data_IF_459237133615
#
_entry.id   IF_459237133615
#
_cell.length_a   1.000
_cell.length_b   1.000
_cell.length_c   1.000
_cell.angle_alpha   90.00
_cell.angle_beta   90.00
_cell.angle_gamma   90.00
#
_symmetry.space_group_name_H-M   'P 1'
#
loop_
_entity.id
_entity.type
_entity.pdbx_description
1 polymer ?
#
# COMPACT_ATOMS: atom_id res chain seq x y z
N UNK A 1 -28.48 32.95 39.87
CA UNK A 1 -28.38 33.03 38.42
C UNK A 1 -27.04 32.37 37.46
N UNK A 2 -27.42 31.20 36.45
CA UNK A 2 -27.01 30.33 36.22
C UNK A 2 -26.15 31.59 34.40
N UNK A 3 -25.07 30.79 34.86
CA UNK A 3 -24.25 31.09 32.96
C UNK A 3 -22.81 30.08 33.36
N UNK A 4 -23.18 28.53 33.09
CA UNK A 4 -23.77 28.04 32.09
C UNK A 4 -22.71 28.43 30.51
N UNK A 5 -21.81 26.85 30.02
CA UNK A 5 -20.63 26.78 29.00
C UNK A 5 -19.97 27.89 28.40
N UNK A 6 -18.65 27.75 28.13
CA UNK A 6 -18.29 26.19 27.27
C UNK A 6 -17.11 25.84 27.35
N UNK A 7 -16.42 24.56 27.87
CA UNK A 7 -15.34 23.51 27.91
C UNK A 7 -15.12 22.77 26.75
N UNK A 8 -15.40 23.33 25.67
CA UNK A 8 -15.67 22.39 24.28
C UNK A 8 -14.95 23.30 23.54
N UNK A 9 -14.29 24.38 23.15
CA UNK A 9 -13.69 24.69 22.13
C UNK A 9 -11.55 23.97 22.54
N UNK A 10 -11.30 23.08 23.15
CA UNK A 10 -9.76 22.75 22.74
C UNK A 10 -10.48 21.65 21.44
N UNK A 11 -10.92 22.01 20.60
CA UNK A 11 -10.68 20.95 19.70
C UNK A 11 -9.13 21.90 19.22
N UNK A 12 -8.25 20.96 19.85
CA UNK A 12 -7.32 20.26 18.94
C UNK A 12 -7.23 20.12 17.53
N UNK A 13 -7.10 20.66 16.47
CA UNK A 13 -6.73 19.80 15.01
C UNK A 13 -5.89 19.15 15.38
N UNK A 14 -6.13 18.03 15.73
CA UNK A 14 -4.85 16.62 15.22
C UNK A 14 -4.66 16.34 13.55
N UNK A 15 -3.15 16.87 13.59
CA UNK A 15 -3.02 17.01 12.27
C UNK A 15 -3.01 15.66 11.78
N UNK A 16 -4.21 15.15 11.11
CA UNK A 16 -3.84 13.98 10.33
C UNK A 16 -3.14 14.15 8.84
N UNK A 17 -1.48 14.50 9.30
CA UNK A 17 -0.70 14.18 8.00
C UNK A 17 0.54 13.62 8.25
N UNK A 18 0.54 12.47 8.64
CA UNK A 18 1.95 11.42 7.90
C UNK A 18 1.39 10.19 6.97
N UNK A 19 1.33 11.00 5.63
CA UNK A 19 1.06 10.18 5.04
C UNK A 19 2.96 9.37 4.72
N UNK A 20 2.67 8.01 4.58
CA UNK A 20 3.79 6.99 4.92
C UNK A 20 4.06 6.88 2.96
N UNK A 21 5.28 7.23 2.65
CA UNK A 21 5.63 6.64 1.57
C UNK A 21 7.05 5.22 1.54
N UNK A 22 6.58 4.18 0.83
CA UNK A 22 7.82 3.06 1.10
C UNK A 22 7.83 2.74 -0.49
N UNK A 23 9.04 1.67 -0.29
CA UNK A 23 9.48 1.38 -0.91
C UNK A 23 9.88 -0.45 -0.87
N UNK A 24 8.41 -0.93 -1.30
CA UNK A 24 9.10 -2.82 -1.55
C UNK A 24 9.05 -3.38 -2.54
N UNK A 25 10.56 -4.11 -2.15
CA UNK A 25 11.38 -4.31 -3.75
C UNK A 25 10.88 -5.71 -4.00
N UNK A 26 9.27 -5.37 -4.63
CA UNK A 26 9.11 -6.67 -5.23
C UNK A 26 7.91 -5.75 -6.68
N UNK A 27 7.97 -7.04 -7.52
CA UNK A 27 6.97 -6.83 -8.51
C UNK A 27 6.33 -8.02 -8.91
N UNK A 28 5.20 -7.83 -8.86
CA UNK A 28 4.36 -9.24 -9.43
C UNK A 28 4.95 -9.96 -10.96
N UNK A 29 4.30 -11.20 -11.11
CA UNK A 29 4.16 -11.63 -12.59
C UNK A 29 2.47 -10.69 -13.37
N UNK A 30 2.29 -10.64 -14.13
CA UNK A 30 1.83 -9.69 -14.91
C UNK A 30 -0.05 -10.72 -14.51
N UNK A 31 -0.96 -9.45 -14.79
CA UNK A 31 -2.21 -10.07 -14.05
C UNK A 31 -2.44 -11.12 -15.40
N UNK A 32 -2.18 -11.20 -16.32
CA UNK A 32 -2.40 -12.42 -17.28
C UNK A 32 -2.04 -13.85 -17.09
N UNK A 33 -0.71 -13.83 -16.82
CA UNK A 33 0.41 -14.34 -16.13
C UNK A 33 -0.09 -15.44 -14.99
N UNK A 34 -0.68 -14.03 -13.86
CA UNK A 34 -1.26 -14.76 -12.10
C UNK A 34 -2.71 -15.35 -12.83
N UNK A 35 -3.58 -14.96 -13.41
CA UNK A 35 -4.87 -15.65 -14.13
C UNK A 35 -4.58 -17.11 -13.96
N UNK A 36 -3.34 -17.67 -14.88
CA UNK A 36 -3.21 -18.86 -15.19
C UNK A 36 -2.42 -19.67 -14.13
N UNK A 37 -1.88 -18.87 -13.47
CA UNK A 37 -0.53 -19.84 -12.60
C UNK A 37 -1.28 -20.78 -11.82
N UNK A 38 -0.98 -21.96 -11.20
CA UNK A 38 -1.16 -22.55 -10.71
C UNK A 38 -0.78 -22.48 -8.57
N UNK A 39 -1.60 -22.99 -7.91
CA UNK A 39 -1.40 -22.62 -6.78
C UNK A 39 -0.13 -22.55 -5.88
N UNK A 40 0.81 -23.46 -5.98
CA UNK A 40 2.16 -22.89 -5.80
C UNK A 40 3.46 -21.82 -6.06
N UNK A 41 2.84 -21.22 -7.28
CA UNK A 41 3.47 -20.38 -7.95
C UNK A 41 2.78 -18.86 -7.23
N UNK A 42 1.37 -18.98 -7.16
CA UNK A 42 0.91 -18.39 -6.90
C UNK A 42 1.29 -17.76 -5.54
N UNK A 43 1.31 -19.07 -4.68
CA UNK A 43 1.64 -19.12 -2.88
C UNK A 43 3.01 -18.56 -2.74
N UNK A 44 4.20 -18.81 -3.74
CA UNK A 44 5.46 -18.41 -3.80
C UNK A 44 5.35 -16.41 -3.78
N UNK A 45 4.68 -16.31 -5.10
CA UNK A 45 5.01 -14.99 -5.22
C UNK A 45 4.07 -13.95 -3.71
N UNK A 46 2.90 -14.61 -3.68
CA UNK A 46 2.61 -14.19 -2.28
C UNK A 46 3.47 -13.69 -0.69
N UNK A 47 4.14 -14.93 -0.78
CA UNK A 47 5.23 -15.39 0.32
C UNK A 47 6.38 -14.22 0.24
N UNK A 48 6.79 -14.06 -0.97
CA UNK A 48 8.07 -12.79 -1.34
C UNK A 48 7.25 -11.56 -1.32
N UNK A 49 6.22 -11.23 -1.47
CA UNK A 49 5.21 -9.95 -1.53
C UNK A 49 5.81 -9.13 0.23
N UNK A 50 5.36 -10.63 0.96
CA UNK A 50 5.11 -10.44 2.44
C UNK A 50 6.46 -10.18 3.01
N UNK A 51 7.74 -11.03 2.65
CA UNK A 51 8.64 -10.53 3.16
C UNK A 51 9.43 -9.55 2.84
N UNK A 52 9.39 -9.19 1.55
CA UNK A 52 9.66 -7.76 1.04
C UNK A 52 8.67 -6.56 1.73
N UNK A 53 7.76 -6.89 2.10
CA UNK A 53 6.93 -5.30 2.80
C UNK A 53 7.43 -5.03 4.24
N UNK A 54 7.84 -6.95 4.61
CA UNK A 54 8.25 -6.96 5.87
C UNK A 54 9.16 -5.98 6.17
N UNK A 55 10.19 -6.68 4.95
CA UNK A 55 11.57 -5.47 5.58
C UNK A 55 11.43 -3.94 5.33
N UNK A 56 10.47 -3.97 3.96
CA UNK A 56 10.50 -2.78 3.89
C UNK A 56 9.58 -1.38 5.08
N UNK A 57 8.83 -2.35 5.74
CA UNK A 57 7.95 -1.29 6.51
C UNK A 57 8.15 -1.44 7.78
N UNK A 58 9.69 -2.21 7.93
CA UNK A 58 10.69 -2.27 9.44
C UNK A 58 10.68 -0.87 10.18
N UNK A 59 9.78 -0.34 11.17
CA UNK A 59 9.84 0.54 12.42
C UNK A 59 8.75 1.39 12.00
N UNK A 60 8.09 0.78 10.69
CA UNK A 60 6.30 1.34 10.72
C UNK A 60 5.40 1.20 11.89
N UNK A 61 4.73 2.40 12.90
CA UNK A 61 3.36 1.62 13.43
C UNK A 61 2.39 1.20 12.60
N UNK A 62 1.66 0.18 13.33
CA UNK A 62 0.01 0.41 12.34
C UNK A 62 -0.57 0.75 12.46
N UNK A 63 -1.41 1.32 11.44
CA UNK A 63 -2.36 2.26 11.34
C UNK A 63 -3.72 2.05 10.97
N UNK A 64 -4.53 1.99 12.27
CA UNK A 64 -5.61 1.62 12.88
C UNK A 64 -6.98 3.09 11.75
N UNK A 65 -6.83 3.86 11.32
CA UNK A 65 -7.71 4.33 10.83
C UNK A 65 -8.01 3.83 9.30
N UNK A 66 -8.99 4.53 8.35
CA UNK A 66 -9.50 4.17 7.11
C UNK A 66 -7.99 5.07 6.45
N UNK A 67 -7.87 4.22 5.10
CA UNK A 67 -6.53 4.86 4.27
C UNK A 67 -7.15 4.68 2.77
N UNK A 68 -6.88 5.29 1.60
CA UNK A 68 -6.22 5.26 0.40
C UNK A 68 -4.71 4.94 0.42
N UNK A 69 -4.67 3.87 -0.74
CA UNK A 69 -3.80 3.44 -1.15
C UNK A 69 -2.93 3.75 -2.77
N UNK A 70 -2.04 4.58 -2.44
CA UNK A 70 -1.18 4.69 -4.04
C UNK A 70 -0.29 3.76 -4.51
N UNK A 71 -0.09 3.08 -5.41
CA UNK A 71 0.77 1.93 -6.20
C UNK A 71 1.03 2.17 -7.24
N UNK A 72 2.75 2.74 -7.24
CA UNK A 72 3.62 3.21 -8.12
C UNK A 72 4.61 1.98 -8.69
N UNK A 73 4.40 0.91 -9.46
CA UNK A 73 5.75 -0.03 -10.05
C UNK A 73 6.76 1.56 -10.37
N UNK A 74 7.71 0.57 -9.94
CA UNK A 74 9.12 1.44 -10.36
C UNK A 74 10.05 0.21 -11.03
N UNK A 75 10.55 -0.42 -13.21
CA UNK A 75 10.57 -1.01 -13.80
C UNK A 75 12.40 -0.81 -13.77
N UNK A 76 13.17 -1.39 -12.79
CA UNK A 76 14.31 -1.28 -13.33
C UNK A 76 15.09 -2.06 -14.54
N UNK A 77 16.28 -2.38 -14.97
CA UNK A 77 16.94 -2.91 -15.93
C UNK A 77 16.15 -4.24 -15.93
N UNK A 78 16.16 -4.50 -17.42
CA UNK A 78 15.71 -5.76 -18.05
C UNK A 78 13.94 -5.58 -17.94
N UNK A 79 13.22 -4.76 -17.36
CA UNK A 79 11.63 -5.12 -16.86
C UNK A 79 11.10 -4.75 -18.16
N UNK A 80 9.81 -5.28 -18.77
CA UNK A 80 8.79 -4.78 -19.57
C UNK A 80 7.67 -3.88 -18.96
N UNK A 81 7.73 -2.78 -19.37
CA UNK A 81 6.49 -1.68 -19.51
C UNK A 81 5.57 -2.25 -19.91
N UNK A 82 4.33 -2.60 -18.60
CA UNK A 82 3.28 -3.21 -18.90
C UNK A 82 1.88 -2.05 -18.85
N UNK A 83 0.62 -2.47 -19.42
CA UNK A 83 -0.29 -1.24 -19.15
C UNK A 83 -0.77 -1.72 -17.97
N UNK A 84 -1.31 -0.23 -16.87
CA UNK A 84 -1.14 0.04 -15.98
C UNK A 84 -2.45 -1.18 -14.96
N UNK A 85 -3.28 -1.39 -15.65
CA UNK A 85 -4.34 -2.87 -15.34
C UNK A 85 -3.64 -3.78 -15.09
N UNK A 86 -2.46 -4.61 -15.57
CA UNK A 86 -1.98 -5.66 -15.77
C UNK A 86 -0.63 -5.56 -14.52
N UNK A 87 -0.53 -4.47 -13.74
CA UNK A 87 -0.55 -4.75 -12.43
C UNK A 87 -1.15 -4.85 -11.19
N UNK A 88 -2.21 -5.19 -11.50
CA UNK A 88 -3.28 -6.03 -10.40
C UNK A 88 -3.25 -6.84 -9.69
N UNK A 89 -2.38 -7.74 -10.34
CA UNK A 89 -1.65 -9.22 -9.08
C UNK A 89 -0.71 -8.39 -8.67
N UNK A 90 0.05 -7.37 -8.66
CA UNK A 90 1.00 -6.87 -7.82
C UNK A 90 0.06 -5.81 -6.77
N UNK A 91 -0.42 -4.85 -7.01
CA UNK A 91 -1.17 -4.37 -6.40
C UNK A 91 -1.97 -5.37 -5.39
N UNK A 92 -2.74 -6.46 -5.56
CA UNK A 92 -3.00 -6.85 -4.42
C UNK A 92 -1.90 -7.58 -3.66
N UNK A 93 -1.17 -8.50 -4.23
CA UNK A 93 0.15 -8.99 -3.13
C UNK A 93 0.87 -8.07 -2.52
N UNK A 94 1.10 -6.72 -2.93
CA UNK A 94 1.86 -5.94 -1.70
C UNK A 94 0.43 -5.39 -0.82
N UNK A 95 -0.32 -4.84 -1.38
CA UNK A 95 -1.64 -4.70 -0.19
C UNK A 95 -1.84 -5.84 0.88
N UNK A 96 -2.46 -6.92 0.38
CA UNK A 96 -2.36 -8.30 1.17
C UNK A 96 -0.88 -8.72 2.21
N UNK A 97 0.48 -8.08 1.53
CA UNK A 97 1.68 -8.09 2.18
C UNK A 97 2.20 -6.81 3.04
N UNK A 98 1.52 -5.75 3.48
CA UNK A 98 0.84 -4.87 4.27
C UNK A 98 0.38 -5.09 5.07
N UNK A 99 -0.76 -5.88 5.27
CA UNK A 99 -1.86 -6.57 6.19
C UNK A 99 -0.43 -7.66 6.91
N UNK A 100 -0.28 -8.58 6.27
CA UNK A 100 0.88 -9.40 6.40
C UNK A 100 2.29 -8.51 7.63
N UNK A 101 2.67 -7.84 6.88
CA UNK A 101 3.82 -6.70 7.76
C UNK A 101 3.44 -5.96 9.21
N UNK A 102 2.15 -5.92 8.92
CA UNK A 102 1.64 -5.38 10.40
C UNK A 102 1.32 -3.96 10.52
N UNK A 103 1.27 -3.70 9.40
CA UNK A 103 1.01 -1.76 8.63
C UNK A 103 -0.27 -1.62 9.00
N UNK A 104 -1.63 -2.21 8.27
CA UNK A 104 -2.77 -2.74 7.98
C UNK A 104 -2.67 -3.57 9.10
N UNK A 105 -4.61 -3.68 9.74
CA UNK A 105 -5.26 -4.63 10.15
C UNK A 105 -5.90 -5.55 9.50
N UNK A 106 -6.29 -4.86 8.06
CA UNK A 106 -6.95 -5.87 7.13
C UNK A 106 -7.14 -5.10 5.79
N UNK A 107 -6.91 -5.34 4.76
CA UNK A 107 -7.77 -5.04 3.65
C UNK A 107 -9.09 -4.55 3.23
N UNK A 108 -9.88 -4.85 4.13
CA UNK A 108 -10.84 -4.34 3.90
C UNK A 108 -11.66 -3.35 3.47
N UNK A 109 -12.47 -3.09 2.95
CA UNK A 109 -13.21 -1.27 3.06
C UNK A 109 -13.22 -0.69 3.68
N UNK A 110 -13.28 -1.67 5.02
CA UNK A 110 -12.91 -0.63 6.55
C UNK A 110 -11.79 -0.15 6.96
N UNK A 111 -10.63 -0.61 6.27
CA UNK A 111 -9.60 -0.22 6.52
C UNK A 111 -9.32 0.19 5.28
N UNK A 112 -9.30 0.08 4.24
CA UNK A 112 -9.30 0.52 2.86
C UNK A 112 -9.86 0.91 2.15
N UNK A 113 -10.02 2.34 1.71
CA UNK A 113 -11.13 3.04 1.40
C UNK A 113 -11.16 3.39 -0.25
N UNK A 114 -10.19 3.49 -0.70
CA UNK A 114 -9.36 3.84 -2.56
C UNK A 114 -8.23 3.06 -2.85
N UNK A 115 -8.29 2.59 -3.69
CA UNK A 115 -6.70 1.92 -4.23
C UNK A 115 -6.91 2.98 -5.45
N UNK A 116 -5.26 3.34 -5.89
CA UNK A 116 -5.23 4.01 -6.77
C UNK A 116 -3.55 3.35 -7.48
N UNK A 117 -4.08 2.86 -8.45
CA UNK A 117 -2.74 2.65 -9.76
C UNK A 117 -1.99 3.26 -10.24
N UNK A 118 -1.35 3.76 -10.04
CA UNK A 118 -0.53 4.92 -11.15
C UNK A 118 0.57 3.94 -11.98
N UNK A 119 0.59 4.53 -13.28
CA UNK A 119 1.33 4.08 -14.56
C UNK A 119 2.84 3.70 -13.61
N UNK A 120 3.63 3.28 -14.67
CA UNK A 120 4.97 2.57 -13.78
C UNK A 120 5.92 3.62 -14.18
N UNK A 121 6.47 4.13 -13.02
CA UNK A 121 7.85 4.70 -13.47
C UNK A 121 9.46 3.99 -14.04
N UNK A 122 9.51 4.12 -15.23
CA UNK A 122 10.38 3.51 -15.74
C UNK A 122 12.12 4.17 -14.92
N UNK A 123 12.72 3.70 -14.28
CA UNK A 123 14.06 3.30 -13.64
C UNK A 123 14.45 2.80 -13.78
N UNK A 124 15.59 2.90 -14.64
CA UNK A 124 16.51 1.48 -15.19
C UNK A 124 17.95 1.66 -15.00
N UNK A 125 17.89 2.37 -13.83
CA UNK A 125 19.53 2.49 -13.04
C UNK A 125 19.14 1.82 -11.51
N UNK A 126 17.82 2.25 -10.85
CA UNK A 126 17.62 1.91 -9.80
C UNK A 126 16.93 0.37 -9.79
N UNK A 127 16.89 -0.37 -8.44
CA UNK A 127 16.06 -1.44 -7.75
C UNK A 127 14.36 -1.49 -8.68
N UNK A 128 13.87 -2.25 -9.41
CA UNK A 128 12.58 -2.89 -9.47
C UNK A 128 11.93 -3.32 -8.24
N UNK A 129 10.71 -2.49 -8.37
CA UNK A 129 9.63 -2.98 -7.08
C UNK A 129 8.53 -1.56 -6.98
N UNK A 130 7.95 -1.59 -6.28
CA UNK A 130 6.74 -0.89 -5.78
C UNK A 130 6.57 0.27 -4.75
N UNK A 131 6.32 1.58 -5.19
CA UNK A 131 6.20 2.34 -4.00
C UNK A 131 5.02 2.38 -4.20
N UNK A 132 4.59 2.20 -2.57
CA UNK A 132 2.99 2.71 -2.11
C UNK A 132 3.36 3.81 -1.13
N UNK A 133 2.42 4.70 -1.50
CA UNK A 133 1.80 5.72 -0.55
C UNK A 133 0.83 5.33 0.14
N UNK A 134 0.80 4.88 2.10
CA UNK A 134 -0.48 5.04 2.32
C UNK A 134 -0.70 6.73 3.06
N UNK A 135 -2.22 6.75 2.72
CA UNK A 135 -2.47 8.46 2.65
C UNK A 135 -3.82 7.67 3.80
N UNK A 136 -3.54 8.50 5.10
CA UNK A 136 -4.61 8.35 6.38
C UNK A 136 -5.83 9.27 5.79
N UNK A 137 -7.07 8.55 5.95
CA UNK A 137 -8.52 9.67 5.63
C UNK A 137 -8.49 10.20 7.24
N UNK A 138 -8.90 11.32 6.92
CA UNK A 138 -9.32 12.40 7.69
C UNK A 138 -11.03 11.90 8.07
N UNK A 139 -11.56 10.99 9.84
CA UNK A 139 -12.52 11.27 9.76
C UNK A 139 -13.54 12.23 9.56
N UNK A 140 -14.65 12.31 8.97
CA UNK A 140 -15.61 12.96 8.26
C UNK A 140 -16.45 13.44 9.70
#
# INVERSE_FOLDING_TARGET
MADHIDNALLRHEESVSDRVRIFVPYLASSTNVALRQNRFARSREVKDAAWAAKAACAGIKPINGMVDLVFQPRLGKGQRTRDTSNYSANVKHVEDALVAAGVLPDDRGEYVRRIIMEPPEIDRKSETGTWVEIIPVEAV
#
